data_IF_975959595875
#
_entry.id   IF_975959595875
#
_cell.length_a   1.000
_cell.length_b   1.000
_cell.length_c   1.000
_cell.angle_alpha   90.00
_cell.angle_beta   90.00
_cell.angle_gamma   90.00
#
_symmetry.space_group_name_H-M   'P 1'
#
loop_
_entity.id
_entity.type
_entity.pdbx_description
1 polymer ?
#
# COMPACT_ATOMS: atom_id res chain seq x y z
N UNK A 1 -2.77 8.48 14.53
CA UNK A 1 -1.73 6.57 14.20
C UNK A 1 -2.46 5.79 14.68
N UNK A 2 -2.77 4.62 14.08
CA UNK A 2 -3.26 3.25 14.62
C UNK A 2 -2.71 3.03 16.52
N UNK A 3 -2.44 2.24 16.61
CA UNK A 3 -1.82 1.60 18.06
C UNK A 3 -1.67 0.40 17.57
N UNK A 4 -0.24 -0.65 17.35
CA UNK A 4 0.23 -1.83 17.09
C UNK A 4 -0.95 -2.83 17.39
N UNK A 5 -1.53 -2.71 18.14
CA UNK A 5 -2.50 -3.13 18.93
C UNK A 5 -3.52 -3.57 17.68
N UNK A 6 -4.54 -1.88 16.98
CA UNK A 6 -5.63 -1.90 15.85
C UNK A 6 -4.55 -2.46 14.62
N UNK A 7 -3.39 -2.21 14.77
CA UNK A 7 -2.63 -2.63 13.11
C UNK A 7 -2.72 -4.22 13.07
N UNK A 8 -2.27 -4.98 14.45
CA UNK A 8 -2.39 -6.27 14.39
C UNK A 8 -3.49 -6.65 14.47
N UNK A 9 -4.84 -6.63 14.82
CA UNK A 9 -6.53 -6.73 14.74
C UNK A 9 -6.71 -6.39 12.74
N UNK A 10 -6.63 -5.53 12.46
CA UNK A 10 -6.58 -4.95 11.21
C UNK A 10 -6.08 -6.05 10.26
N UNK A 11 -4.80 -6.57 10.49
CA UNK A 11 -3.48 -7.40 9.30
C UNK A 11 -4.19 -8.68 9.62
N UNK A 12 -4.78 -8.84 10.76
CA UNK A 12 -4.32 -10.89 11.56
C UNK A 12 -3.08 -11.32 11.67
N UNK A 13 -2.13 -9.92 12.02
CA UNK A 13 -0.84 -10.50 12.91
C UNK A 13 -0.93 -10.57 14.17
N UNK A 14 -0.23 -11.29 14.81
CA UNK A 14 0.24 -11.14 16.35
C UNK A 14 0.74 -9.83 16.62
N UNK A 15 -0.02 -9.00 17.71
CA UNK A 15 1.02 -8.01 18.15
C UNK A 15 2.26 -7.90 18.11
N UNK A 16 3.16 -9.41 18.66
CA UNK A 16 4.28 -9.43 19.12
C UNK A 16 5.11 -9.74 17.24
N UNK A 17 4.47 -10.07 16.61
CA UNK A 17 5.03 -9.92 15.19
C UNK A 17 4.66 -8.40 14.17
N UNK A 18 3.84 -7.82 14.91
CA UNK A 18 3.98 -6.36 14.30
C UNK A 18 5.03 -5.60 15.08
N UNK A 19 5.09 -5.69 16.42
CA UNK A 19 6.24 -5.15 16.88
C UNK A 19 7.77 -5.55 16.72
N UNK A 20 7.85 -6.99 15.73
CA UNK A 20 9.37 -7.54 16.03
C UNK A 20 9.24 -6.97 14.52
N UNK A 21 8.61 -6.37 13.47
CA UNK A 21 8.31 -5.95 12.15
C UNK A 21 8.98 -4.48 12.33
N UNK A 22 8.05 -3.78 13.19
CA UNK A 22 8.23 -2.16 13.18
C UNK A 22 9.65 -2.29 13.70
N UNK A 23 10.33 -3.05 14.90
CA UNK A 23 11.93 -3.07 15.31
C UNK A 23 12.88 -3.71 14.00
N UNK A 24 12.65 -3.60 13.09
CA UNK A 24 13.35 -4.51 12.14
C UNK A 24 13.93 -5.73 12.54
N UNK A 25 13.68 -5.95 13.66
CA UNK A 25 14.11 -7.59 14.20
C UNK A 25 13.44 -8.96 13.05
N UNK A 26 12.42 -8.49 12.57
CA UNK A 26 11.65 -9.77 11.45
C UNK A 26 11.42 -9.14 9.65
N UNK A 27 11.97 -9.64 9.02
CA UNK A 27 11.73 -9.02 7.70
C UNK A 27 10.31 -9.09 7.31
N UNK A 28 9.42 -8.26 7.13
CA UNK A 28 8.48 -8.21 6.36
C UNK A 28 7.91 -9.35 4.95
N UNK A 29 7.35 -10.05 5.10
CA UNK A 29 6.70 -10.84 4.00
C UNK A 29 5.65 -9.99 2.72
N UNK A 30 5.99 -10.11 1.53
CA UNK A 30 4.83 -9.44 0.89
C UNK A 30 3.25 -9.32 1.02
N UNK A 31 2.88 -10.54 1.27
CA UNK A 31 1.41 -10.41 1.61
C UNK A 31 1.50 -9.87 3.05
N UNK A 32 1.74 -9.94 4.02
CA UNK A 32 1.68 -9.10 5.14
C UNK A 32 1.84 -7.62 5.32
N UNK A 33 2.90 -7.28 4.35
CA UNK A 33 3.33 -5.82 3.52
C UNK A 33 2.33 -5.43 2.35
N UNK A 34 1.05 -6.19 2.02
CA UNK A 34 -0.10 -5.66 1.26
C UNK A 34 -1.06 -5.38 2.37
N UNK A 35 -0.98 -6.36 3.37
CA UNK A 35 -1.96 -5.65 4.65
C UNK A 35 -1.66 -4.70 5.59
N UNK A 36 -1.07 -4.55 5.73
CA UNK A 36 -0.45 -3.30 6.54
C UNK A 36 -0.40 -2.37 5.68
N UNK A 37 -0.28 -1.81 4.15
CA UNK A 37 -0.64 -1.32 3.38
C UNK A 37 -2.25 -0.32 3.18
N UNK A 38 -2.83 -1.38 3.25
CA UNK A 38 -3.87 -1.30 3.46
C UNK A 38 -5.10 -1.06 4.22
N UNK A 39 -4.32 -1.55 5.50
CA UNK A 39 -5.11 -1.04 7.29
C UNK A 39 -4.19 0.37 7.60
N UNK A 40 -2.83 0.53 7.10
CA UNK A 40 -2.66 2.11 7.36
C UNK A 40 -2.79 2.84 5.92
N UNK A 41 -3.85 2.82 5.01
CA UNK A 41 -4.31 3.58 4.41
C UNK A 41 -3.23 3.96 3.42
N UNK A 42 -1.89 3.07 3.22
CA UNK A 42 -0.38 3.49 2.43
C UNK A 42 -0.66 2.55 1.44
N UNK A 43 0.36 2.60 0.11
CA UNK A 43 0.30 1.93 -0.53
C UNK A 43 1.69 1.11 -0.51
N UNK A 44 1.45 -0.13 -0.97
CA UNK A 44 3.33 -0.66 -0.13
C UNK A 44 4.30 -0.27 -0.68
N UNK A 45 4.42 0.54 -1.89
CA UNK A 45 5.67 1.07 -2.34
C UNK A 45 5.86 2.73 -1.65
N UNK A 46 4.93 3.11 -1.03
CA UNK A 46 5.42 4.04 -0.16
C UNK A 46 5.60 3.25 1.38
N UNK A 47 5.52 2.15 1.67
CA UNK A 47 5.76 1.50 2.90
C UNK A 47 7.63 1.04 2.73
N UNK A 48 7.40 0.84 1.28
CA UNK A 48 9.12 0.35 1.10
C UNK A 48 9.97 1.37 0.17
N UNK A 49 9.47 2.54 0.16
CA UNK A 49 10.51 3.65 -0.19
C UNK A 49 10.26 3.78 -1.75
N UNK A 50 9.85 2.68 -2.39
CA UNK A 50 10.36 2.01 -3.94
C UNK A 50 9.65 2.66 -4.79
N UNK A 51 8.16 3.95 -4.48
CA UNK A 51 7.60 4.33 -4.75
C UNK A 51 7.13 4.82 -6.57
N UNK A 52 6.33 3.80 -7.29
CA UNK A 52 6.03 4.30 -8.22
C UNK A 52 5.31 5.61 -8.90
N UNK A 53 4.47 5.68 -7.30
CA UNK A 53 4.04 7.30 -7.10
C UNK A 53 5.03 8.57 -7.61
N UNK A 54 6.32 8.69 -7.55
CA UNK A 54 7.27 9.60 -8.59
C UNK A 54 6.82 9.63 -10.02
N UNK A 55 6.23 8.42 -10.50
CA UNK A 55 6.73 8.46 -11.53
C UNK A 55 4.97 8.92 -12.52
N UNK A 56 4.10 8.58 -11.46
CA UNK A 56 2.46 8.35 -11.87
C UNK A 56 2.12 10.49 -12.11
N UNK A 57 2.14 11.12 -13.04
CA UNK A 57 1.63 11.83 -13.28
C UNK A 57 -0.05 12.46 -13.59
N UNK A 58 -0.77 12.76 -12.50
CA UNK A 58 -2.53 12.97 -13.13
C UNK A 58 -3.06 14.18 -12.90
N UNK A 59 -4.08 14.65 -13.86
CA UNK A 59 -4.69 16.11 -14.40
C UNK A 59 -5.77 15.59 -13.49
N UNK A 60 -6.04 15.20 -12.44
CA UNK A 60 -7.48 15.20 -11.80
C UNK A 60 -7.99 16.34 -11.39
N UNK A 61 -9.55 16.23 -11.85
CA UNK A 61 -10.45 17.80 -11.89
C UNK A 61 -11.39 17.58 -10.72
N UNK A 62 -10.91 18.39 -9.64
CA UNK A 62 -12.28 18.26 -8.61
C UNK A 62 -13.00 19.41 -8.88
N UNK A 63 -14.14 18.92 -8.64
CA UNK A 63 -15.82 19.69 -9.04
C UNK A 63 -16.22 19.81 -7.21
N UNK A 64 -16.65 20.58 -7.38
CA UNK A 64 -17.52 21.06 -6.27
C UNK A 64 -16.84 21.22 -4.76
N UNK A 65 -15.10 21.51 -5.21
CA UNK A 65 -14.20 21.68 -3.95
C UNK A 65 -13.94 20.21 -3.21
N UNK A 66 -14.46 19.10 -3.82
CA UNK A 66 -14.01 17.59 -3.64
C UNK A 66 -12.13 17.53 -3.51
N UNK A 67 -11.93 16.89 -2.63
CA UNK A 67 -10.85 16.94 -2.52
C UNK A 67 -10.51 15.43 -2.93
N UNK A 68 -9.12 15.41 -3.70
CA UNK A 68 -8.89 14.20 -5.00
C UNK A 68 -8.33 13.01 -4.50
N UNK A 69 -7.53 13.66 -3.19
CA UNK A 69 -6.54 12.41 -2.32
C UNK A 69 -7.10 10.91 -2.49
N UNK A 70 -8.16 11.04 -1.98
CA UNK A 70 -8.77 9.59 -1.89
C UNK A 70 -8.97 8.54 -3.69
N UNK A 71 -9.07 9.60 -4.37
CA UNK A 71 -9.07 9.05 -6.18
C UNK A 71 -7.39 8.73 -6.79
N UNK A 72 -6.66 9.52 -5.92
CA UNK A 72 -5.00 9.96 -6.36
C UNK A 72 -4.59 8.51 -5.66
N UNK A 73 -4.99 7.62 -4.09
CA UNK A 73 -4.47 6.86 -3.57
C UNK A 73 -5.21 5.61 -4.35
N UNK A 74 -6.41 5.67 -4.70
CA UNK A 74 -6.85 4.52 -5.83
C UNK A 74 -5.77 4.15 -7.03
N UNK A 75 -5.99 5.21 -7.70
CA UNK A 75 -5.18 5.21 -8.80
C UNK A 75 -3.70 4.82 -8.82
N UNK A 76 -2.93 5.34 -7.68
CA UNK A 76 -1.42 4.73 -7.37
C UNK A 76 -1.60 3.63 -7.35
N UNK A 77 -2.69 3.00 -6.39
CA UNK A 77 -3.13 1.69 -6.51
C UNK A 77 -2.65 0.46 -7.43
N UNK A 78 -3.74 1.05 -8.22
CA UNK A 78 -4.12 0.51 -9.58
C UNK A 78 -2.82 0.13 -10.48
N UNK A 79 -1.85 1.29 -9.94
CA UNK A 79 -0.57 1.19 -11.12
C UNK A 79 0.33 -0.10 -10.25
N UNK A 80 0.40 0.08 -9.15
CA UNK A 80 0.93 -0.59 -8.20
C UNK A 80 1.15 -2.26 -8.88
N UNK A 81 -0.61 -2.68 -8.49
CA UNK A 81 -1.10 -3.86 -9.08
C UNK A 81 -0.54 -4.36 -10.36
N UNK A 82 -0.65 -3.20 -11.25
CA UNK A 82 -0.16 -3.36 -12.45
C UNK A 82 1.05 -3.72 -12.92
N UNK A 83 2.20 -3.18 -12.22
CA UNK A 83 3.33 -3.54 -12.57
C UNK A 83 3.84 -4.68 -11.71
N UNK A 84 2.89 -5.02 -10.49
CA UNK A 84 2.67 -6.16 -9.79
C UNK A 84 2.77 -7.42 -10.70
N UNK A 85 1.92 -7.59 -11.31
CA UNK A 85 1.50 -8.09 -12.29
C UNK A 85 2.03 -8.55 -13.47
N UNK A 86 2.92 -7.55 -13.67
CA UNK A 86 4.14 -7.99 -14.89
C UNK A 86 5.11 -8.18 -14.33
N UNK A 87 5.51 -7.95 -13.07
CA UNK A 87 7.07 -8.74 -12.68
C UNK A 87 6.51 -9.92 -12.75
N UNK A 88 5.40 -10.44 -11.67
CA UNK A 88 4.88 -11.86 -12.44
C UNK A 88 4.76 -12.92 -13.65
N UNK A 89 4.75 -12.04 -14.70
CA UNK A 89 4.70 -12.25 -15.96
C UNK A 89 3.23 -12.54 -16.05
N UNK A 90 2.29 -12.54 -15.76
CA UNK A 90 0.79 -12.13 -15.75
C UNK A 90 0.44 -11.15 -16.75
N UNK A 91 0.27 -11.96 -18.00
CA UNK A 91 0.07 -11.37 -19.01
C UNK A 91 -1.40 -10.56 -19.12
N UNK A 92 -1.43 -9.15 -19.03
CA UNK A 92 -2.75 -8.86 -19.20
C UNK A 92 -3.83 -9.45 -20.21
N UNK A 93 -4.55 -9.92 -20.28
CA UNK A 93 -5.43 -10.66 -21.09
C UNK A 93 -6.55 -9.63 -21.44
N UNK A 94 -6.22 -9.13 -22.78
CA UNK A 94 -6.63 -8.08 -23.62
C UNK A 94 -8.33 -9.13 -24.05
#
# INVERSE_FOLDING_TARGET
GLSQRDLAARTGLSQSTVHRILKGERNVKMPELIRIADATGCTVAQLTGEGVAKRVVCAARSTNGAKMDAMRQRLLHFMELDAYLDDQAIAKVL
#
